data_IF_182658041686
#
_entry.id   IF_182658041686
#
_cell.length_a   1.000
_cell.length_b   1.000
_cell.length_c   1.000
_cell.angle_alpha   90.00
_cell.angle_beta   90.00
_cell.angle_gamma   90.00
#
_symmetry.space_group_name_H-M   'P 1'
#
loop_
_entity.id
_entity.type
_entity.pdbx_description
1 polymer ?
#
# COMPACT_ATOMS: atom_id res chain seq x y z
N UNK A 1 -15.55 -1.47 18.46
CA UNK A 1 -16.67 -0.65 18.35
C UNK A 1 -16.48 0.13 17.14
N UNK A 2 -17.70 0.41 16.82
CA UNK A 2 -18.01 1.34 15.46
C UNK A 2 -17.76 2.79 15.64
N UNK A 3 -16.72 3.62 15.36
CA UNK A 3 -16.88 5.10 15.36
C UNK A 3 -17.85 5.62 14.83
N UNK A 4 -18.59 6.79 15.38
CA UNK A 4 -19.76 7.71 14.48
C UNK A 4 -19.24 8.19 13.33
N UNK A 5 -19.67 8.27 12.54
CA UNK A 5 -19.36 9.16 11.06
C UNK A 5 -19.21 10.36 11.65
N UNK A 6 -17.65 10.93 11.79
CA UNK A 6 -16.79 11.92 11.86
C UNK A 6 -17.54 12.89 10.21
N UNK A 7 -18.01 14.23 11.00
CA UNK A 7 -18.64 15.21 9.95
C UNK A 7 -16.68 15.65 9.23
N UNK A 8 -17.29 15.90 8.60
CA UNK A 8 -15.86 16.00 7.29
C UNK A 8 -15.28 17.39 7.46
N UNK A 9 -14.13 17.59 8.18
CA UNK A 9 -13.37 18.99 8.38
C UNK A 9 -13.24 19.32 7.34
N UNK A 10 -12.41 20.86 7.49
CA UNK A 10 -12.19 21.74 6.27
C UNK A 10 -10.81 21.24 5.51
N UNK A 11 -10.13 20.52 5.70
CA UNK A 11 -9.22 19.56 5.28
C UNK A 11 -9.67 18.38 4.56
N UNK A 12 -10.53 17.93 4.98
CA UNK A 12 -11.16 16.79 4.52
C UNK A 12 -11.89 17.60 2.94
N UNK A 13 -12.52 18.55 3.23
CA UNK A 13 -13.67 19.56 2.48
C UNK A 13 -12.91 19.96 0.58
N UNK A 14 -11.37 20.45 1.21
CA UNK A 14 -10.48 20.66 0.63
C UNK A 14 -9.36 19.42 -0.38
N UNK A 15 -9.51 18.71 0.22
CA UNK A 15 -9.19 17.42 -0.76
C UNK A 15 -10.73 17.20 -1.50
N UNK A 16 -11.32 16.47 -1.14
CA UNK A 16 -12.85 16.43 -2.24
C UNK A 16 -13.13 17.69 -3.23
N UNK A 17 -12.49 18.61 -3.01
CA UNK A 17 -12.85 19.98 -3.87
C UNK A 17 -11.75 19.75 -5.13
N UNK A 18 -10.66 18.83 -4.39
CA UNK A 18 -9.03 18.64 -5.58
C UNK A 18 -9.63 17.38 -6.20
N UNK A 19 -10.17 16.20 -5.55
CA UNK A 19 -10.25 15.14 -6.20
C UNK A 19 -11.51 14.27 -6.40
N UNK A 20 -12.33 14.77 -5.89
CA UNK A 20 -13.67 14.72 -6.27
C UNK A 20 -13.86 13.76 -4.95
N UNK A 21 -14.84 13.07 -5.43
CA UNK A 21 -15.73 11.48 -4.25
C UNK A 21 -14.74 10.29 -4.88
N UNK A 22 -14.26 9.60 -3.90
CA UNK A 22 -13.68 8.27 -3.65
C UNK A 22 -14.63 7.79 -4.57
N UNK A 23 -14.23 6.67 -5.48
CA UNK A 23 -14.95 5.52 -6.04
C UNK A 23 -15.67 4.68 -5.30
N UNK A 24 -16.24 3.77 -5.58
CA UNK A 24 -16.86 2.39 -5.31
C UNK A 24 -16.21 1.52 -4.89
N UNK A 25 -15.50 1.17 -3.81
CA UNK A 25 -15.35 0.07 -3.18
C UNK A 25 -15.03 -1.11 -3.77
N UNK A 26 -13.43 -1.50 -4.30
CA UNK A 26 -13.84 -2.50 -5.00
C UNK A 26 -13.57 -3.85 -4.29
N UNK A 27 -14.50 -5.37 -4.52
CA UNK A 27 -14.55 -6.09 -4.07
C UNK A 27 -13.32 -7.41 -3.92
N UNK A 28 -13.09 -7.58 -3.24
CA UNK A 28 -11.75 -8.74 -3.58
C UNK A 28 -11.91 -9.70 -4.85
N UNK A 29 -13.14 -10.30 -4.55
CA UNK A 29 -13.49 -10.94 -5.75
C UNK A 29 -13.36 -10.80 -7.30
N UNK A 30 -13.76 -8.86 -7.31
CA UNK A 30 -13.55 -8.15 -8.61
C UNK A 30 -12.06 -7.68 -9.15
N UNK A 31 -11.18 -7.97 -8.18
CA UNK A 31 -9.62 -7.53 -7.91
C UNK A 31 -9.11 -9.23 -9.11
N UNK A 32 -7.93 -8.40 -9.76
CA UNK A 32 -7.36 -10.05 -9.92
C UNK A 32 -5.94 -10.01 -9.32
N UNK A 33 -5.15 -11.33 -9.04
CA UNK A 33 -4.46 -11.74 -8.85
C UNK A 33 -2.95 -11.53 -9.05
N UNK A 34 -2.20 -11.12 -8.45
CA UNK A 34 -0.62 -10.34 -8.59
C UNK A 34 -0.29 -11.52 -9.01
N UNK A 35 0.93 -11.69 -10.00
CA UNK A 35 1.52 -12.44 -10.11
C UNK A 35 2.84 -11.81 -10.44
N UNK A 36 4.22 -12.37 -9.95
CA UNK A 36 5.58 -11.75 -9.47
C UNK A 36 5.88 -12.00 -11.07
N UNK A 37 6.85 -10.68 -11.79
CA UNK A 37 7.32 -10.60 -13.14
C UNK A 37 8.50 -11.75 -13.16
N UNK A 38 9.08 -12.15 -12.18
CA UNK A 38 10.07 -13.04 -12.32
C UNK A 38 10.13 -14.24 -10.71
N UNK A 39 10.23 -15.40 -10.97
CA UNK A 39 10.63 -16.18 -9.98
C UNK A 39 11.10 -15.16 -8.87
N UNK A 40 10.36 -15.27 -7.12
CA UNK A 40 11.27 -14.62 -6.00
C UNK A 40 12.57 -15.84 -6.20
N UNK A 41 13.72 -14.55 -5.64
CA UNK A 41 14.99 -15.60 -5.27
C UNK A 41 14.41 -16.09 -3.87
N UNK A 42 14.37 -17.64 -3.69
CA UNK A 42 14.68 -18.52 -2.82
C UNK A 42 15.19 -17.74 -1.32
N UNK A 43 14.74 -17.07 -0.65
CA UNK A 43 15.02 -16.93 0.59
C UNK A 43 16.49 -16.25 0.50
N UNK A 44 16.92 -16.17 -0.50
CA UNK A 44 18.73 -15.85 -0.39
C UNK A 44 19.42 -14.07 -0.17
N UNK A 45 18.38 -13.91 0.27
CA UNK A 45 18.37 -12.14 0.94
C UNK A 45 19.24 -12.83 2.80
N UNK A 46 20.54 -12.51 2.24
CA UNK A 46 21.25 -12.74 3.45
C UNK A 46 22.28 -11.33 4.17
N UNK A 47 21.07 -10.44 5.41
CA UNK A 47 21.62 -9.36 5.98
C UNK A 47 23.07 -9.35 6.04
N UNK A 48 23.61 -10.11 6.65
CA UNK A 48 25.69 -9.88 6.37
C UNK A 48 26.39 -9.27 5.24
N UNK A 49 25.81 -9.40 3.61
CA UNK A 49 26.17 -9.76 2.54
C UNK A 49 27.10 -8.39 2.76
N UNK A 50 26.90 -7.27 3.56
CA UNK A 50 26.58 -6.00 3.12
C UNK A 50 28.15 -6.18 3.87
N UNK A 51 28.14 -6.45 5.11
CA UNK A 51 29.55 -6.72 5.81
C UNK A 51 30.90 -7.23 5.33
N UNK A 52 30.86 -8.33 4.37
CA UNK A 52 31.72 -8.58 3.41
C UNK A 52 32.19 -8.12 2.50
N UNK A 53 31.11 -7.13 2.11
CA UNK A 53 31.75 -6.27 0.44
C UNK A 53 31.79 -5.05 0.84
N UNK A 54 31.82 -4.88 2.02
CA UNK A 54 31.79 -2.86 2.44
C UNK A 54 31.94 -2.72 4.02
N UNK A 55 32.37 -3.64 4.46
CA UNK A 55 33.12 -3.14 6.17
C UNK A 55 34.85 -3.99 6.16
N UNK A 56 35.33 -3.03 5.67
CA UNK A 56 36.94 -2.98 5.80
C UNK A 56 37.49 -1.74 6.61
#
# INVERSE_FOLDING_TARGET
>A
MRTAPQRPDGAETARRARFGTLPKQVRPEEMVEERPATTPADHAYNPDEWLVRYAW
#
